data_IF_193718919310
#
_entry.id   IF_193718919310
#
_cell.length_a   1.000
_cell.length_b   1.000
_cell.length_c   1.000
_cell.angle_alpha   90.00
_cell.angle_beta   90.00
_cell.angle_gamma   90.00
#
_symmetry.space_group_name_H-M   'P 1'
#
loop_
_entity.id
_entity.type
_entity.pdbx_description
1 polymer ?
#
# COMPACT_ATOMS: atom_id res chain seq x y z
N UNK A 1 -6.69 1.22 13.74
CA UNK A 1 -7.66 1.32 12.64
C UNK A 1 -7.66 -0.03 12.02
N UNK A 2 -9.01 -0.52 11.28
CA UNK A 2 -8.74 -1.25 10.03
C UNK A 2 -8.78 -1.12 9.12
N UNK A 3 -8.05 -1.62 7.58
CA UNK A 3 -8.24 -1.41 6.30
C UNK A 3 -9.39 -0.91 5.90
N UNK A 4 -10.41 -2.19 6.44
CA UNK A 4 -12.21 -1.51 6.11
C UNK A 4 -12.67 -0.49 6.56
N UNK A 5 -12.50 0.32 7.61
CA UNK A 5 -12.53 1.27 8.15
C UNK A 5 -11.83 2.38 7.56
N UNK A 6 -10.70 2.52 6.77
CA UNK A 6 -10.45 3.28 5.67
C UNK A 6 -11.05 3.15 4.65
N UNK A 7 -11.60 2.40 3.69
CA UNK A 7 -12.03 2.12 2.61
C UNK A 7 -13.44 2.79 3.01
N UNK A 8 -13.80 2.95 3.98
CA UNK A 8 -15.41 3.40 4.20
C UNK A 8 -14.82 4.80 4.55
N UNK A 9 -13.90 5.30 5.03
CA UNK A 9 -13.87 6.55 5.18
C UNK A 9 -13.26 7.15 3.43
N UNK A 10 -12.84 6.68 2.91
CA UNK A 10 -12.54 6.96 1.26
C UNK A 10 -13.91 6.87 0.76
N UNK A 11 -14.77 5.86 0.64
CA UNK A 11 -16.10 5.96 0.30
C UNK A 11 -17.29 7.36 0.87
N UNK A 12 -17.27 7.22 1.97
CA UNK A 12 -17.60 8.46 2.86
C UNK A 12 -17.11 9.21 2.06
N UNK A 13 -16.10 9.98 1.96
CA UNK A 13 -15.25 11.20 1.36
C UNK A 13 -15.63 11.28 -0.50
N UNK A 14 -15.73 10.17 -0.87
CA UNK A 14 -16.17 10.33 -2.47
C UNK A 14 -17.24 10.41 -2.84
N UNK A 15 -18.48 9.74 -2.08
CA UNK A 15 -19.91 10.97 -1.58
C UNK A 15 -20.00 12.17 -1.49
N UNK A 16 -19.36 12.57 -0.20
CA UNK A 16 -19.18 13.44 0.23
C UNK A 16 -18.65 14.41 -1.13
N UNK A 17 -17.78 14.61 -1.75
CA UNK A 17 -17.35 14.90 -3.07
C UNK A 17 -18.54 15.23 -3.88
N UNK A 18 -18.68 14.29 -4.49
CA UNK A 18 -20.13 13.81 -5.45
C UNK A 18 -21.16 15.22 -5.18
N UNK A 19 -21.57 14.80 -3.65
CA UNK A 19 -22.33 15.85 -3.16
C UNK A 19 -21.74 17.69 -3.23
N UNK A 20 -20.97 17.72 -3.25
CA UNK A 20 -20.16 19.17 -3.56
C UNK A 20 -20.41 19.22 -5.06
N UNK A 21 -20.14 18.27 -5.68
CA UNK A 21 -19.97 18.46 -7.10
C UNK A 21 -21.64 19.23 -7.50
N UNK A 22 -22.12 18.30 -6.83
CA UNK A 22 -23.80 19.00 -7.58
C UNK A 22 -24.23 20.40 -7.02
N UNK A 23 -23.40 20.62 -6.25
CA UNK A 23 -23.57 21.97 -5.21
C UNK A 23 -23.23 22.82 -5.62
N UNK A 24 -22.13 22.84 -6.54
CA UNK A 24 -21.20 23.83 -7.23
C UNK A 24 -21.87 23.72 -8.81
N UNK A 25 -22.27 22.92 -9.05
CA UNK A 25 -23.43 22.86 -10.63
C UNK A 25 -24.29 23.88 -10.61
N UNK A 26 -25.46 23.16 -9.01
CA UNK A 26 -26.65 24.44 -8.64
C UNK A 26 -26.35 25.44 -8.64
N UNK A 27 -25.11 26.03 -8.15
CA UNK A 27 -24.84 27.28 -8.01
C UNK A 27 -24.51 28.44 -9.07
N UNK A 28 -23.80 27.69 -10.31
CA UNK A 28 -23.26 27.98 -11.73
C UNK A 28 -24.26 28.04 -12.12
N UNK A 29 -25.46 27.03 -12.57
CA UNK A 29 -26.49 27.14 -12.68
C UNK A 29 -28.00 28.69 -12.27
N UNK A 30 -28.01 28.54 -11.09
CA UNK A 30 -28.38 29.55 -10.58
C UNK A 30 -27.83 30.79 -10.90
N UNK A 31 -26.81 30.99 -10.84
CA UNK A 31 -26.16 32.26 -10.93
C UNK A 31 -25.58 33.23 -12.79
N UNK A 32 -25.38 31.85 -13.53
CA UNK A 32 -25.46 32.16 -14.55
C UNK A 32 -26.72 32.41 -15.08
N UNK A 33 -27.54 32.38 -14.55
CA UNK A 33 -29.00 32.93 -15.06
C UNK A 33 -29.24 34.30 -15.22
N UNK A 34 -28.75 34.71 -13.74
CA UNK A 34 -28.65 36.13 -13.38
C UNK A 34 -27.89 37.12 -14.26
N UNK A 35 -26.76 36.51 -15.10
CA UNK A 35 -25.79 37.31 -15.67
C UNK A 35 -26.32 38.33 -16.28
N UNK A 36 -25.63 39.78 -16.33
CA UNK A 36 -26.48 41.08 -17.13
C UNK A 36 -25.30 40.76 -18.78
N UNK A 37 -25.74 41.25 -19.66
CA UNK A 37 -25.03 41.34 -20.05
C UNK A 37 -23.38 41.79 -20.89
N UNK A 38 -23.44 43.10 -19.79
CA UNK A 38 -21.62 43.35 -19.78
C UNK A 38 -20.86 42.35 -18.94
N UNK A 39 -21.20 41.62 -18.20
CA UNK A 39 -20.54 40.27 -17.67
C UNK A 39 -20.86 38.94 -18.72
N UNK A 40 -21.27 38.88 -19.96
CA UNK A 40 -20.89 37.71 -20.60
C UNK A 40 -19.81 37.16 -20.81
N UNK A 41 -18.29 37.92 -21.04
CA UNK A 41 -16.97 37.47 -20.42
C UNK A 41 -16.94 36.48 -19.47
N UNK A 42 -17.58 37.12 -18.48
CA UNK A 42 -17.76 35.75 -17.11
C UNK A 42 -18.19 34.22 -17.60
N UNK A 43 -19.39 34.40 -18.50
CA UNK A 43 -20.22 33.42 -18.49
C UNK A 43 -19.11 32.45 -19.85
N UNK A 44 -18.71 32.86 -20.67
CA UNK A 44 -17.67 32.17 -21.21
C UNK A 44 -16.46 31.31 -20.66
N UNK A 45 -16.05 32.65 -19.63
CA UNK A 45 -15.09 32.04 -18.73
C UNK A 45 -15.04 31.06 -17.61
N UNK A 46 -16.82 30.67 -17.04
CA UNK A 46 -16.81 29.89 -16.40
C UNK A 46 -17.26 28.53 -17.56
N UNK A 47 -17.66 28.49 -18.53
CA UNK A 47 -17.79 27.31 -19.55
C UNK A 47 -16.50 26.47 -19.27
N UNK A 48 -15.17 27.53 -19.81
CA UNK A 48 -14.02 26.80 -19.92
C UNK A 48 -13.37 26.47 -19.03
N UNK A 49 -13.71 26.98 -18.06
CA UNK A 49 -13.26 26.39 -16.31
C UNK A 49 -14.01 25.18 -16.25
N UNK A 50 -15.12 25.10 -16.18
CA UNK A 50 -16.43 23.73 -16.14
C UNK A 50 -16.06 22.97 -16.56
N UNK A 51 -15.50 23.08 -18.14
CA UNK A 51 -15.06 21.82 -18.91
C UNK A 51 -13.81 21.47 -18.51
N UNK A 52 -12.64 22.42 -18.12
CA UNK A 52 -11.78 21.54 -17.37
C UNK A 52 -11.56 21.07 -16.12
N UNK A 53 -12.81 21.41 -15.48
CA UNK A 53 -12.90 20.83 -13.95
C UNK A 53 -13.96 19.12 -14.04
N UNK A 54 -14.87 19.23 -15.20
CA UNK A 54 -15.20 17.79 -15.58
C UNK A 54 -14.33 17.02 -15.81
N UNK A 55 -13.21 17.16 -16.60
CA UNK A 55 -12.34 16.04 -17.57
C UNK A 55 -11.17 16.17 -16.30
N UNK A 56 -10.97 17.08 -15.36
CA UNK A 56 -10.10 16.31 -13.96
C UNK A 56 -10.76 15.74 -12.81
N UNK A 57 -12.10 16.09 -12.97
CA UNK A 57 -13.47 15.27 -12.09
C UNK A 57 -12.97 13.76 -12.70
N UNK A 58 -13.26 13.98 -14.27
CA UNK A 58 -13.15 12.51 -14.88
C UNK A 58 -12.00 11.45 -14.58
N UNK A 59 -10.97 12.32 -14.41
CA UNK A 59 -9.49 11.84 -14.36
C UNK A 59 -9.41 11.31 -12.99
N UNK A 60 -10.09 12.10 -11.70
CA UNK A 60 -10.30 11.34 -10.54
C UNK A 60 -11.03 10.28 -10.11
N UNK A 61 -12.21 10.12 -10.60
CA UNK A 61 -12.69 9.20 -10.61
C UNK A 61 -12.50 7.68 -11.33
N UNK A 62 -11.93 8.15 -12.37
CA UNK A 62 -11.03 6.83 -13.12
C UNK A 62 -9.57 6.20 -12.39
N UNK A 63 -9.67 7.14 -11.42
CA UNK A 63 -8.51 6.71 -10.61
C UNK A 63 -8.91 5.97 -9.56
N UNK A 64 -9.82 6.04 -9.21
CA UNK A 64 -10.60 5.35 -8.35
C UNK A 64 -11.06 4.12 -8.46
N UNK A 65 -11.54 3.94 -9.99
CA UNK A 65 -12.36 2.75 -10.65
C UNK A 65 -11.39 1.51 -10.80
N UNK A 66 -10.07 2.40 -11.23
CA UNK A 66 -8.86 1.12 -11.24
C UNK A 66 -8.70 0.64 -9.64
N UNK A 67 -8.37 1.57 -8.94
CA UNK A 67 -7.56 1.43 -7.86
C UNK A 67 -8.34 0.47 -6.80
N UNK A 68 -9.76 1.01 -6.73
CA UNK A 68 -10.48 0.54 -5.30
C UNK A 68 -10.65 -0.46 -5.79
N UNK A 69 -10.30 -1.52 -7.05
CA UNK A 69 -10.36 -3.10 -7.17
C UNK A 69 -9.52 -4.04 -6.73
N UNK A 70 -8.22 -3.60 -6.25
CA UNK A 70 -6.94 -3.75 -5.64
C UNK A 70 -6.34 -3.38 -4.09
N UNK A 71 -7.59 -3.40 -3.47
CA UNK A 71 -6.98 -2.99 -1.94
C UNK A 71 -6.42 -3.44 -1.40
N UNK A 72 -5.39 -4.71 -1.80
CA UNK A 72 -4.87 -5.36 -0.70
C UNK A 72 -5.31 -6.41 0.15
N UNK A 73 -4.87 -6.62 0.84
CA UNK A 73 -4.85 -7.59 2.18
C UNK A 73 -3.69 -7.50 3.53
N UNK A 74 -3.76 -6.45 4.14
CA UNK A 74 -2.78 -6.22 4.96
C UNK A 74 -2.66 -7.40 6.44
N UNK A 75 -4.29 -7.58 6.35
CA UNK A 75 -4.23 -8.86 7.79
C UNK A 75 -3.22 -9.96 7.15
N UNK A 76 -3.78 -10.30 5.83
CA UNK A 76 -3.49 -11.55 5.28
C UNK A 76 -1.99 -11.88 4.75
N UNK A 77 -1.26 -10.53 4.97
CA UNK A 77 0.13 -10.64 5.28
C UNK A 77 0.86 -10.16 6.34
N UNK A 78 0.21 -10.12 7.46
CA UNK A 78 0.22 -10.02 8.66
C UNK A 78 0.07 -11.34 9.08
N UNK A 79 -0.47 -11.89 8.91
CA UNK A 79 -0.83 -13.39 9.51
C UNK A 79 0.15 -14.53 9.05
N UNK A 80 -0.35 -14.02 7.62
CA UNK A 80 1.49 -14.79 6.50
C UNK A 80 2.71 -15.29 6.99
N UNK A 81 2.70 -14.20 7.83
CA UNK A 81 4.66 -13.38 7.67
C UNK A 81 4.61 -13.94 9.62
N UNK A 82 3.53 -13.97 10.16
CA UNK A 82 3.53 -14.33 11.34
C UNK A 82 3.89 -16.14 11.57
N UNK A 83 2.72 -16.56 10.17
CA UNK A 83 2.80 -18.22 10.35
C UNK A 83 4.20 -18.62 9.98
N UNK A 84 4.61 -17.72 8.95
CA UNK A 84 6.56 -18.22 9.14
C UNK A 84 7.48 -18.05 10.13
N UNK A 85 7.08 -17.01 10.72
CA UNK A 85 8.06 -17.19 12.13
C UNK A 85 7.94 -18.52 13.10
N UNK A 86 6.50 -18.28 13.12
CA UNK A 86 5.62 -19.41 14.21
C UNK A 86 5.82 -20.98 14.16
N UNK A 87 5.33 -21.02 12.89
CA UNK A 87 5.09 -22.66 11.61
C UNK A 87 6.36 -23.04 11.25
N UNK A 88 7.45 -22.50 10.86
CA UNK A 88 8.93 -22.81 10.63
C UNK A 88 10.16 -21.93 10.80
N UNK A 89 10.10 -20.74 11.56
CA UNK A 89 11.22 -20.39 12.15
C UNK A 89 11.55 -20.99 13.84
N UNK A 90 10.23 -21.07 14.43
CA UNK A 90 10.24 -21.57 15.49
C UNK A 90 10.94 -22.93 15.48
N UNK A 91 10.08 -24.02 14.65
CA UNK A 91 10.36 -25.77 14.56
C UNK A 91 11.55 -25.42 14.57
N UNK A 92 12.56 -24.79 13.30
CA UNK A 92 13.47 -25.10 12.30
C UNK A 92 14.21 -24.85 13.72
N UNK A 93 14.02 -23.51 14.34
CA UNK A 93 15.47 -23.31 15.65
C UNK A 93 15.30 -24.20 16.87
N UNK A 94 14.05 -25.01 17.17
CA UNK A 94 14.17 -25.80 18.15
C UNK A 94 14.57 -27.28 17.64
N UNK A 95 14.51 -27.66 16.17
CA UNK A 95 15.33 -28.63 15.75
C UNK A 95 16.57 -28.59 15.70
N UNK A 96 17.38 -27.29 15.58
CA UNK A 96 18.58 -26.78 15.46
C UNK A 96 19.18 -26.95 16.69
N UNK A 97 18.49 -26.57 17.89
CA UNK A 97 19.02 -27.07 19.27
C UNK A 97 18.97 -28.34 19.67
N UNK A 98 18.01 -29.55 19.54
CA UNK A 98 18.18 -30.76 19.19
C UNK A 98 19.49 -31.17 18.69
N UNK A 99 19.95 -30.67 17.98
CA UNK A 99 21.08 -31.37 17.30
C UNK A 99 22.22 -31.10 17.56
N UNK A 100 22.49 -30.09 18.81
CA UNK A 100 23.22 -29.73 19.77
C UNK A 100 23.14 -30.09 20.89
N UNK A 101 22.73 -30.75 21.10
CA UNK A 101 22.47 -31.24 22.60
C UNK A 101 23.25 -32.88 22.57
N UNK A 102 23.50 -33.17 23.36
CA UNK A 102 23.95 -34.59 23.61
C UNK A 102 23.31 -36.05 23.51
N UNK A 103 21.86 -35.12 22.67
CA UNK A 103 20.53 -36.03 22.42
C UNK A 103 21.06 -36.67 21.43
N UNK A 104 22.08 -36.10 20.25
CA UNK A 104 22.07 -37.05 19.34
C UNK A 104 23.45 -37.94 19.85
N UNK A 105 22.82 -39.32 20.59
CA UNK A 105 23.34 -40.74 20.93
C UNK A 105 24.11 -41.00 19.82
N UNK A 106 24.51 -41.07 19.20
CA UNK A 106 25.96 -41.63 18.77
C UNK A 106 26.81 -41.76 20.14
N UNK A 107 25.82 -42.45 20.54
CA UNK A 107 26.21 -43.50 21.87
C UNK A 107 27.72 -43.96 21.87
N UNK A 108 28.22 -43.93 23.12
CA UNK A 108 30.27 -43.80 23.00
C UNK A 108 30.40 -45.37 22.35
N UNK A 109 28.71 -46.04 22.34
CA UNK A 109 28.55 -47.22 21.42
C UNK A 109 29.14 -47.28 20.15
N UNK A 110 28.33 -46.64 19.30
CA UNK A 110 28.46 -46.42 17.54
C UNK A 110 29.34 -45.83 17.21
N UNK A 111 30.67 -46.61 16.69
CA UNK A 111 31.76 -46.25 16.62
C UNK A 111 32.28 -46.60 15.41
N UNK A 112 33.20 -46.13 14.40
CA UNK A 112 33.55 -47.21 13.07
C UNK A 112 33.21 -46.06 12.19
N UNK A 113 34.02 -46.43 10.57
CA UNK A 113 33.52 -45.31 9.48
C UNK A 113 32.27 -44.34 9.48
N UNK A 114 31.00 -45.57 9.64
CA UNK A 114 29.82 -44.82 9.09
C UNK A 114 29.41 -43.56 10.43
N UNK A 115 29.70 -44.11 11.74
CA UNK A 115 29.19 -43.07 12.43
C UNK A 115 30.16 -41.76 12.33
N UNK A 116 31.75 -41.77 11.89
CA UNK A 116 32.53 -40.26 11.58
C UNK A 116 31.63 -40.10 10.47
N UNK A 117 31.06 -40.78 9.31
CA UNK A 117 30.85 -39.83 8.13
C UNK A 117 29.32 -39.20 8.51
N UNK A 118 28.93 -39.76 9.70
CA UNK A 118 27.30 -38.93 10.38
C UNK A 118 27.81 -37.81 11.06
N UNK A 119 28.60 -38.52 12.03
CA UNK A 119 29.23 -36.96 12.65
C UNK A 119 29.62 -36.00 11.78
N UNK A 120 30.29 -36.32 10.69
CA UNK A 120 31.03 -34.94 9.50
C UNK A 120 29.67 -34.25 8.96
N UNK A 121 28.09 -34.32 9.05
CA UNK A 121 26.92 -34.40 8.71
C UNK A 121 26.19 -32.97 9.58
N UNK A 122 26.52 -33.11 10.92
CA UNK A 122 25.55 -32.80 12.13
C UNK A 122 26.04 -31.19 11.79
N UNK A 123 27.01 -30.69 11.75
CA UNK A 123 27.18 -29.11 12.13
C UNK A 123 26.90 -29.05 10.65
N UNK A 124 26.76 -29.45 9.51
CA UNK A 124 26.02 -28.98 8.34
C UNK A 124 24.46 -28.89 8.09
N UNK A 125 24.01 -29.99 8.61
CA UNK A 125 22.08 -30.05 9.22
C UNK A 125 21.73 -28.58 10.29
N UNK A 126 22.69 -28.44 11.23
CA UNK A 126 22.42 -27.74 12.17
C UNK A 126 22.61 -26.11 11.21
N UNK A 127 23.52 -25.77 10.92
CA UNK A 127 23.62 -24.54 9.78
C UNK A 127 22.89 -24.27 8.82
N UNK A 128 22.04 -25.76 8.08
CA UNK A 128 21.00 -25.58 7.17
C UNK A 128 19.54 -25.15 8.35
N UNK A 129 19.24 -25.68 9.52
CA UNK A 129 18.35 -25.35 10.50
C UNK A 129 18.60 -23.76 10.88
N UNK A 130 19.40 -23.30 11.21
CA UNK A 130 19.17 -21.92 11.70
C UNK A 130 19.18 -21.14 10.60
N UNK A 131 19.75 -21.64 9.20
CA UNK A 131 19.65 -20.81 8.43
C UNK A 131 18.26 -20.33 8.42
N UNK A 132 17.24 -21.70 7.88
CA UNK A 132 15.91 -21.76 7.53
C UNK A 132 15.08 -20.70 8.77
N UNK A 133 15.47 -21.19 10.08
CA UNK A 133 14.75 -20.63 10.84
C UNK A 133 14.86 -19.02 11.31
N UNK A 134 16.43 -18.96 11.06
CA UNK A 134 16.87 -16.80 11.28
C UNK A 134 16.54 -16.28 10.27
N UNK A 135 17.02 -16.93 8.80
CA UNK A 135 17.64 -15.86 7.92
C UNK A 135 16.17 -16.03 7.00
N UNK A 136 15.78 -17.20 6.78
CA UNK A 136 14.46 -17.49 5.93
C UNK A 136 13.46 -17.08 6.20
N UNK A 137 12.31 -17.47 7.77
CA UNK A 137 11.40 -17.24 7.95
C UNK A 137 11.61 -15.78 8.51
N UNK A 138 12.61 -15.23 9.00
CA UNK A 138 12.51 -13.69 9.42
C UNK A 138 12.49 -12.92 8.23
N UNK A 139 13.39 -13.00 7.15
CA UNK A 139 12.99 -12.12 5.65
C UNK A 139 12.22 -12.17 4.94
N UNK A 140 11.14 -13.43 5.12
CA UNK A 140 10.14 -13.25 4.57
C UNK A 140 8.80 -12.57 5.23
N UNK A 141 9.39 -13.07 6.48
CA UNK A 141 8.00 -12.11 7.88
C UNK A 141 8.51 -10.39 7.21
N UNK A 142 9.34 -10.04 7.29
CA UNK A 142 10.08 -8.72 7.53
C UNK A 142 9.81 -8.09 5.68
N UNK A 143 9.46 -8.83 4.94
CA UNK A 143 9.12 -8.19 3.86
C UNK A 143 7.92 -8.12 3.84
N UNK A 144 7.06 -9.00 3.86
CA UNK A 144 5.80 -8.92 4.29
C UNK A 144 5.02 -7.78 5.22
N UNK A 145 5.86 -7.27 6.52
CA UNK A 145 5.69 -6.56 7.15
C UNK A 145 5.81 -5.32 6.31
N UNK A 146 7.04 -4.82 5.58
CA UNK A 146 7.31 -3.73 4.94
C UNK A 146 6.16 -3.66 3.79
N UNK A 147 5.45 -4.48 2.72
CA UNK A 147 4.69 -4.60 1.91
C UNK A 147 3.33 -3.92 3.02
N UNK A 148 2.94 -4.49 3.91
CA UNK A 148 1.66 -4.31 5.09
C UNK A 148 1.71 -3.23 5.70
N UNK A 149 3.08 -2.35 5.57
CA UNK A 149 3.30 -1.01 5.83
C UNK A 149 2.97 -0.10 4.67
N UNK A 150 3.28 -0.42 4.06
CA UNK A 150 2.86 0.49 2.39
C UNK A 150 1.68 0.72 2.42
N UNK A 151 0.84 -0.62 2.09
CA UNK A 151 -0.34 -0.64 2.20
C UNK A 151 -1.34 0.11 2.67
N UNK A 152 -0.83 0.34 4.28
CA UNK A 152 -1.34 1.14 5.33
C UNK A 152 -1.04 2.56 4.97
N UNK A 153 0.49 2.93 5.00
CA UNK A 153 0.61 4.28 4.55
C UNK A 153 -0.11 4.94 3.47
N UNK A 154 -0.10 4.09 2.46
CA UNK A 154 -0.92 4.19 1.13
C UNK A 154 -2.31 5.02 1.38
N UNK A 155 -3.05 3.81 2.02
CA UNK A 155 -4.49 4.24 2.08
C UNK A 155 -4.81 5.40 3.34
N UNK A 156 -4.38 5.73 4.16
CA UNK A 156 -4.29 6.89 4.92
C UNK A 156 -3.58 8.28 4.09
N UNK A 157 -2.65 8.34 2.89
CA UNK A 157 -1.91 9.22 2.54
C UNK A 157 -3.80 9.37 1.75
N UNK A 158 -4.32 8.32 1.12
CA UNK A 158 -5.50 8.77 -0.13
C UNK A 158 -6.79 9.17 0.87
N UNK A 159 -6.91 9.17 2.01
CA UNK A 159 -8.15 9.04 3.01
C UNK A 159 -7.09 11.06 3.24
N UNK A 160 -6.35 11.67 3.69
CA UNK A 160 -5.68 12.12 3.79
C UNK A 160 -6.49 13.90 2.79
N UNK A 161 -5.38 13.49 1.68
CA UNK A 161 -5.55 14.00 0.48
C UNK A 161 -6.86 14.22 0.19
N UNK A 162 -7.94 13.02 -0.03
CA UNK A 162 -9.79 13.43 0.28
C UNK A 162 -10.05 14.81 0.71
N UNK A 163 -9.52 14.21 2.16
CA UNK A 163 -9.98 15.62 3.10
C UNK A 163 -9.59 16.85 2.66
N UNK A 164 -8.57 16.91 2.39
CA UNK A 164 -7.90 18.13 1.84
C UNK A 164 -8.61 18.73 0.85
N UNK A 165 -8.65 17.88 -0.57
CA UNK A 165 -9.12 18.23 -1.69
C UNK A 165 -11.03 18.46 -1.25
N UNK A 166 -11.56 17.89 -0.32
CA UNK A 166 -13.05 18.25 0.39
C UNK A 166 -13.33 20.12 0.76
N UNK A 167 -11.94 19.74 1.66
CA UNK A 167 -11.93 21.27 1.96
C UNK A 167 -11.54 22.27 1.02
N UNK A 168 -10.85 22.17 -0.36
CA UNK A 168 -10.45 23.35 -1.32
C UNK A 168 -12.25 23.29 -2.18
N UNK A 169 -12.80 22.62 -2.47
CA UNK A 169 -14.36 22.84 -2.60
C UNK A 169 -15.16 23.26 -1.98
N UNK A 170 -15.28 23.35 -0.76
CA UNK A 170 -15.65 23.83 0.25
C UNK A 170 -15.37 25.17 0.08
N UNK A 171 -14.20 25.51 -0.11
CA UNK A 171 -13.29 27.30 0.06
C UNK A 171 -13.47 27.52 -1.40
N UNK A 172 -13.85 26.84 -2.51
CA UNK A 172 -14.30 27.03 -4.04
C UNK A 172 -15.78 27.35 -3.46
N UNK A 173 -16.71 26.59 -3.07
CA UNK A 173 -17.92 26.85 -3.17
C UNK A 173 -18.31 28.61 -2.58
N UNK A 174 -17.24 29.10 -1.10
CA UNK A 174 -17.26 30.16 -0.93
C UNK A 174 -16.81 31.16 -1.72
N UNK A 175 -16.20 30.76 -2.56
CA UNK A 175 -15.70 32.29 -3.63
C UNK A 175 -16.96 32.29 -4.50
N UNK A 176 -17.69 31.22 -4.54
CA UNK A 176 -18.85 31.28 -6.12
C UNK A 176 -20.36 32.02 -5.23
N UNK A 177 -19.71 32.59 -4.03
CA UNK A 177 -20.99 33.72 -3.31
C UNK A 177 -20.98 34.91 -4.96
N UNK A 178 -20.89 34.92 -5.71
CA UNK A 178 -20.74 36.15 -6.45
C UNK A 178 -20.80 35.69 -8.09
N UNK A 179 -21.36 36.17 -9.15
CA UNK A 179 -20.88 36.01 -10.28
C UNK A 179 -19.74 36.45 -11.11
N UNK A 180 -18.78 37.43 -9.76
CA UNK A 180 -17.40 37.34 -10.61
C UNK A 180 -16.53 36.43 -9.55
N UNK A 181 -17.45 35.87 -8.67
CA UNK A 181 -16.56 35.07 -7.82
C UNK A 181 -16.38 33.42 -8.33
N UNK A 182 -17.59 33.42 -9.26
CA UNK A 182 -16.93 31.97 -10.35
C UNK A 182 -16.08 31.65 -10.73
N UNK A 183 -15.53 32.25 -11.05
CA UNK A 183 -14.22 31.63 -11.98
C UNK A 183 -13.27 31.53 -11.25
N UNK A 184 -12.88 32.54 -9.97
CA UNK A 184 -12.10 31.56 -8.53
C UNK A 184 -12.16 30.66 -8.05
N UNK A 185 -13.53 30.05 -7.82
CA UNK A 185 -13.98 29.09 -6.93
C UNK A 185 -13.59 27.84 -7.81
N UNK A 186 -14.12 27.52 -9.17
CA UNK A 186 -13.48 26.55 -10.32
C UNK A 186 -12.52 26.43 -10.51
N UNK A 187 -11.22 27.49 -10.40
CA UNK A 187 -10.06 27.65 -10.51
C UNK A 187 -9.43 26.78 -8.67
N UNK A 188 -10.06 27.27 -7.83
CA UNK A 188 -9.72 26.15 -6.64
C UNK A 188 -10.09 25.02 -6.64
N UNK A 189 -11.12 24.56 -7.30
CA UNK A 189 -11.60 23.09 -7.59
C UNK A 189 -10.58 22.43 -7.84
N UNK A 190 -10.64 22.72 -8.63
CA UNK A 190 -9.32 22.34 -10.12
C UNK A 190 -7.88 22.13 -9.44
N UNK A 191 -7.64 22.87 -8.86
CA UNK A 191 -6.15 23.12 -8.02
C UNK A 191 -6.50 21.93 -6.80
N UNK A 192 -7.59 21.77 -6.46
CA UNK A 192 -7.69 20.67 -4.96
C UNK A 192 -7.94 19.54 -5.74
N UNK A 193 -8.69 19.33 -6.95
CA UNK A 193 -8.60 17.96 -7.85
C UNK A 193 -7.04 17.55 -8.40
N UNK A 194 -6.70 18.10 -8.76
CA UNK A 194 -4.73 18.51 -9.34
C UNK A 194 -3.82 17.81 -8.23
N UNK A 195 -4.05 18.79 -6.80
CA UNK A 195 -3.88 18.50 -5.34
C UNK A 195 -3.88 17.22 -5.54
N UNK A 196 -5.19 16.19 -5.51
CA UNK A 196 -5.41 15.30 -4.87
C UNK A 196 -4.22 14.01 -5.48
N UNK A 197 -4.78 14.27 -7.45
CA UNK A 197 -4.30 13.41 -8.43
C UNK A 197 -2.87 13.04 -7.47
N UNK A 198 -2.10 14.38 -7.99
CA UNK A 198 -0.60 14.66 -7.55
C UNK A 198 -0.23 13.40 -5.84
N UNK A 199 -0.65 13.88 -4.52
CA UNK A 199 -0.66 13.44 -4.04
C UNK A 199 -0.93 11.94 -3.74
N UNK A 200 -1.97 11.49 -4.71
CA UNK A 200 -2.31 10.04 -5.00
C UNK A 200 -1.14 9.27 -5.81
N UNK A 201 -0.66 10.08 -6.73
CA UNK A 201 0.34 9.65 -7.61
C UNK A 201 1.64 9.10 -6.67
N UNK A 202 1.79 10.01 -6.05
CA UNK A 202 2.83 9.80 -4.76
C UNK A 202 2.59 9.00 -4.22
N UNK A 203 1.43 8.83 -3.28
CA UNK A 203 1.42 7.67 -2.61
C UNK A 203 1.39 6.44 -3.17
N UNK A 204 0.78 6.48 -4.67
CA UNK A 204 0.91 5.00 -5.31
C UNK A 204 2.54 4.38 -6.06
N UNK A 205 3.65 5.32 -5.54
CA UNK A 205 4.70 5.61 -5.98
C UNK A 205 5.49 5.01 -5.05
N UNK A 206 4.94 5.34 -3.88
CA UNK A 206 5.43 4.84 -2.23
C UNK A 206 4.89 3.13 -2.30
N UNK A 207 3.90 3.09 -2.79
CA UNK A 207 3.44 1.43 -2.38
C UNK A 207 4.45 0.64 -3.16
N UNK A 208 4.65 1.48 -4.63
CA UNK A 208 5.28 0.52 -5.78
C UNK A 208 6.83 0.17 -4.50
N UNK A 209 7.43 1.68 -3.99
CA UNK A 209 8.78 1.41 -3.56
C UNK A 209 8.89 -0.28 -2.67
N UNK A 210 7.35 0.28 -1.46
CA UNK A 210 7.42 -0.79 -0.18
C UNK A 210 7.13 -2.24 -1.28
N UNK A 211 6.52 -2.14 -2.38
CA UNK A 211 6.67 -3.91 -3.17
C UNK A 211 8.02 -4.12 -3.67
N UNK A 212 8.52 -3.71 -4.23
CA UNK A 212 9.83 -3.82 -4.84
C UNK A 212 10.73 -4.00 -4.03
N UNK A 213 10.90 -3.53 -2.46
CA UNK A 213 12.00 -3.99 -1.27
C UNK A 213 11.43 -5.33 -1.17
N UNK A 214 10.24 -5.76 -0.76
CA UNK A 214 9.71 -6.49 -0.34
C UNK A 214 9.91 -8.08 -1.31
N UNK A 215 9.74 -7.68 -2.43
CA UNK A 215 10.15 -8.73 -3.87
C UNK A 215 11.24 -8.34 -3.98
N UNK A 216 12.44 -7.94 -3.30
CA UNK A 216 13.72 -8.18 -3.15
C UNK A 216 14.08 -8.86 -2.14
N UNK A 217 13.74 -8.29 -1.52
CA UNK A 217 13.96 -9.16 0.16
C UNK A 217 13.82 -10.90 -0.18
N UNK A 218 12.75 -10.75 -0.95
CA UNK A 218 12.46 -12.29 -1.24
C UNK A 218 12.98 -12.95 -2.09
N UNK A 219 13.49 -12.02 -3.08
CA UNK A 219 14.45 -12.27 -4.56
C UNK A 219 15.87 -13.42 -3.58
N UNK A 220 16.20 -12.48 -3.14
CA UNK A 220 17.43 -12.80 -2.46
C UNK A 220 17.53 -13.64 -1.09
N UNK A 221 17.03 -14.50 -0.76
CA UNK A 221 16.61 -15.79 -0.63
C UNK A 221 16.78 -16.93 -1.56
N UNK A 222 16.84 -16.28 -2.99
CA UNK A 222 16.81 -17.89 -3.10
C UNK A 222 18.59 -18.05 -3.67
N UNK A 223 19.65 -17.01 -3.47
CA UNK A 223 21.08 -16.89 -3.20
C UNK A 223 21.52 -17.69 -2.35
N UNK A 224 20.68 -18.33 -0.86
CA UNK A 224 20.97 -18.78 -0.24
C UNK A 224 20.63 -20.57 -0.50
N UNK A 225 19.58 -20.28 -1.48
CA UNK A 225 19.35 -22.33 -2.24
C UNK A 225 20.72 -23.13 -2.39
N UNK A 226 21.62 -21.87 -2.89
CA UNK A 226 22.94 -22.45 -3.29
C UNK A 226 23.99 -23.11 -2.37
N UNK A 227 23.59 -22.47 -1.32
CA UNK A 227 24.05 -23.14 0.30
C UNK A 227 23.51 -24.49 0.94
N UNK A 228 22.49 -24.25 0.68
CA UNK A 228 22.15 -26.06 0.86
C UNK A 228 22.88 -26.98 0.83
N UNK A 229 23.30 -27.98 1.78
CA UNK A 229 24.50 -29.01 2.07
C UNK A 229 24.06 -29.83 1.11
N UNK A 230 25.30 -29.85 0.13
CA UNK A 230 25.42 -31.06 -0.98
C UNK A 230 25.22 -32.34 -0.95
N UNK A 231 24.91 -33.03 0.39
CA UNK A 231 24.86 -34.32 0.62
C UNK A 231 22.98 -34.34 0.98
N UNK A 232 22.12 -32.93 0.98
CA UNK A 232 20.67 -33.09 0.73
C UNK A 232 20.53 -32.79 -0.37
N UNK A 233 21.15 -32.54 -1.79
CA UNK A 233 20.60 -32.79 -2.90
C UNK A 233 20.43 -33.74 -4.14
N UNK A 234 20.68 -35.22 -2.63
CA UNK A 234 20.89 -36.59 -3.95
C UNK A 234 20.52 -37.30 -3.25
#
# INVERSE_FOLDING_TARGET
MDIHALIEKVQAKLNQIRDLVNQIRSKINGLLSKVPAFLEWVVSKVEDLWNKFCQKMEEFWNWFTDKLAYVGDPFVLKDTGEKWHSELGGPAHRRAGEVEGDDLLVDDTWTGTAATAYKSKIDGQRNALNTIGRLYASSVSSALNTMKSGIWIFWITIVSALVVCALGFIAGIGAEGTIIGIPAGLLAQIAAVVGFLLAAGGATMALKFAADDSATALRNLNSYADKWPSFALG
#
